data_IF_631278525878
#
_entry.id   IF_631278525878
#
_cell.length_a   1.000
_cell.length_b   1.000
_cell.length_c   1.000
_cell.angle_alpha   90.00
_cell.angle_beta   90.00
_cell.angle_gamma   90.00
#
_symmetry.space_group_name_H-M   'P 1'
#
loop_
_entity.id
_entity.type
_entity.pdbx_description
1 polymer ?
#
# COMPACT_ATOMS: atom_id res chain seq x y z
N UNK A 1 -9.34 -1.23 23.83
CA UNK A 1 -9.70 -0.98 22.35
C UNK A 1 -11.09 -1.20 22.08
N UNK A 2 -12.14 -0.32 21.21
CA UNK A 2 -13.01 -0.87 21.09
C UNK A 2 -12.97 -1.84 20.24
N UNK A 3 -14.56 -2.79 20.21
CA UNK A 3 -14.56 -3.50 19.39
C UNK A 3 -15.37 -2.79 18.08
N UNK A 4 -14.50 -3.61 16.88
CA UNK A 4 -15.10 -2.74 15.84
C UNK A 4 -16.21 -3.48 15.33
N UNK A 5 -17.14 -2.41 14.16
CA UNK A 5 -18.20 -3.10 13.69
C UNK A 5 -18.10 -3.96 12.91
N UNK A 6 -18.59 -4.59 12.11
CA UNK A 6 -18.56 -5.46 11.05
C UNK A 6 -18.10 -7.18 11.44
N UNK A 7 -18.29 -7.68 10.19
CA UNK A 7 -18.22 -9.25 10.38
C UNK A 7 -16.50 -9.49 10.85
N UNK A 8 -16.25 -11.04 11.35
CA UNK A 8 -14.86 -11.43 11.03
C UNK A 8 -13.69 -10.96 10.33
N UNK A 9 -12.66 -10.89 10.85
CA UNK A 9 -11.69 -9.84 10.09
C UNK A 9 -10.17 -11.40 9.85
N UNK A 10 -10.43 -12.17 10.89
CA UNK A 10 -9.19 -12.96 11.18
C UNK A 10 -9.40 -14.10 10.30
N UNK A 11 -8.28 -14.77 9.87
CA UNK A 11 -8.33 -16.05 9.41
C UNK A 11 -9.16 -17.22 9.74
N UNK A 12 -10.23 -17.36 9.13
CA UNK A 12 -10.00 -17.53 7.21
C UNK A 12 -10.74 -16.12 6.57
N UNK A 13 -11.79 -15.61 8.01
CA UNK A 13 -12.45 -14.64 7.27
C UNK A 13 -11.66 -13.85 7.02
N UNK A 14 -10.45 -13.14 6.47
CA UNK A 14 -9.47 -12.25 6.63
C UNK A 14 -9.69 -11.07 6.07
N UNK A 15 -9.40 -10.35 6.75
CA UNK A 15 -9.63 -8.62 6.27
C UNK A 15 -7.92 -8.18 5.84
N UNK A 16 -8.32 -6.96 5.53
CA UNK A 16 -6.68 -6.41 5.34
C UNK A 16 -6.67 -5.05 5.93
N UNK A 17 -5.13 -5.18 6.73
CA UNK A 17 -5.11 -3.94 7.13
C UNK A 17 -4.11 -3.02 6.94
N UNK A 18 -4.10 -1.71 7.29
CA UNK A 18 -2.54 -0.82 7.19
C UNK A 18 -2.59 0.69 8.03
N UNK A 19 -1.37 0.58 8.10
CA UNK A 19 -1.43 1.62 8.74
C UNK A 19 -1.09 2.53 8.09
N UNK A 20 -1.66 4.16 8.48
CA UNK A 20 -1.73 5.14 7.32
C UNK A 20 -0.71 5.77 7.38
N UNK A 21 -0.44 6.41 6.41
CA UNK A 21 1.08 7.68 6.61
C UNK A 21 1.21 8.43 7.55
N UNK A 22 2.19 7.91 8.07
CA UNK A 22 2.68 9.28 9.57
C UNK A 22 3.18 10.78 8.92
N UNK A 23 2.57 11.57 9.37
CA UNK A 23 2.99 13.26 9.10
C UNK A 23 3.33 13.92 10.26
N UNK A 24 4.06 14.73 9.98
CA UNK A 24 4.56 15.93 11.02
C UNK A 24 3.32 16.60 11.87
N UNK A 25 2.48 17.13 10.78
CA UNK A 25 0.87 17.62 10.84
C UNK A 25 0.19 17.08 11.90
N UNK A 26 0.32 15.56 12.12
CA UNK A 26 -0.59 14.78 13.25
C UNK A 26 0.03 14.62 14.40
N UNK A 27 1.63 15.04 14.61
CA UNK A 27 2.55 15.02 15.06
C UNK A 27 3.02 12.95 15.31
N UNK A 28 2.94 12.69 13.75
CA UNK A 28 3.23 11.16 13.43
C UNK A 28 2.37 10.44 14.33
N UNK A 29 1.19 10.83 14.78
CA UNK A 29 0.46 9.59 15.40
C UNK A 29 -0.12 8.69 14.91
N UNK A 30 0.09 7.47 14.95
CA UNK A 30 -0.18 6.14 14.30
C UNK A 30 -1.94 6.01 14.31
N UNK A 31 -2.06 6.01 13.07
CA UNK A 31 -3.39 5.11 12.64
C UNK A 31 -3.94 4.39 11.64
N UNK A 32 -4.67 3.56 12.41
CA UNK A 32 -4.69 2.09 11.16
C UNK A 32 -5.93 1.96 10.76
N UNK A 33 -5.85 1.38 9.43
CA UNK A 33 -7.22 1.08 8.78
C UNK A 33 -7.21 -0.30 8.90
N UNK A 34 -8.20 -0.79 8.96
CA UNK A 34 -8.68 -2.37 8.88
C UNK A 34 -10.13 -2.50 7.87
N UNK A 35 -10.11 -3.48 6.86
CA UNK A 35 -10.96 -3.25 5.87
C UNK A 35 -11.83 -4.40 5.45
N UNK A 36 -12.84 -5.13 5.28
CA UNK A 36 -13.17 -6.48 4.84
C UNK A 36 -13.37 -7.28 5.58
N UNK A 37 -12.88 -8.57 5.05
CA UNK A 37 -13.72 -9.93 6.24
C UNK A 37 -14.45 -10.72 5.62
N UNK A 38 -15.05 -11.40 6.61
CA UNK A 38 -15.99 -12.34 5.86
C UNK A 38 -17.15 -12.88 7.20
N UNK A 39 -17.93 -13.76 7.43
CA UNK A 39 -18.95 -13.96 8.13
C UNK A 39 -18.78 -15.46 8.60
N UNK A 40 -18.26 -16.42 7.55
CA UNK A 40 -18.43 -17.81 7.83
C UNK A 40 -17.60 -18.95 6.65
N UNK A 41 -16.62 -19.66 6.89
CA UNK A 41 -15.63 -20.00 5.97
C UNK A 41 -16.78 -21.70 5.31
N UNK A 42 -16.97 -20.14 4.11
CA UNK A 42 -18.43 -21.61 3.18
C UNK A 42 -17.87 -20.60 2.33
N UNK A 43 -18.31 -21.06 0.80
CA UNK A 43 -17.33 -20.83 -0.96
C UNK A 43 -19.11 -19.92 -1.16
N UNK A 44 -20.49 -20.12 -0.48
CA UNK A 44 -21.34 -18.93 -0.51
C UNK A 44 -21.72 -18.05 0.74
N UNK A 45 -20.89 -17.57 1.14
CA UNK A 45 -20.37 -16.49 2.26
C UNK A 45 -20.12 -15.44 1.70
N UNK A 46 -20.96 -14.37 1.56
CA UNK A 46 -20.58 -12.95 1.49
C UNK A 46 -19.60 -12.54 2.49
N UNK A 47 -18.31 -11.83 1.80
CA UNK A 47 -17.66 -10.91 2.68
C UNK A 47 -18.14 -9.77 2.77
N UNK A 48 -17.58 -9.10 3.86
CA UNK A 48 -17.75 -7.81 4.42
C UNK A 48 -17.40 -6.50 3.21
N UNK A 49 -18.05 -5.59 2.97
CA UNK A 49 -17.35 -4.26 2.81
C UNK A 49 -16.37 -3.03 3.38
N UNK A 50 -17.17 -3.67 4.91
CA UNK A 50 -17.19 -2.52 6.14
C UNK A 50 -15.42 -2.37 6.56
N UNK A 51 -15.05 -1.09 6.94
CA UNK A 51 -13.96 -0.52 7.07
C UNK A 51 -13.84 0.36 8.33
N UNK A 52 -13.06 0.57 8.81
CA UNK A 52 -12.77 1.18 10.28
C UNK A 52 -11.42 1.59 10.22
N UNK A 53 -11.22 3.04 10.85
CA UNK A 53 -9.84 3.83 10.81
C UNK A 53 -10.14 4.18 12.09
N UNK A 54 -8.97 4.02 12.97
CA UNK A 54 -9.01 4.42 14.35
C UNK A 54 -7.17 4.91 14.94
N UNK A 55 -7.17 5.57 15.84
CA UNK A 55 -5.89 5.89 16.44
C UNK A 55 -5.42 5.16 17.80
N UNK A 56 -4.76 4.08 17.79
CA UNK A 56 -4.63 2.98 18.62
C UNK A 56 -4.04 3.78 20.15
N UNK A 57 -3.22 4.95 19.95
CA UNK A 57 -2.65 5.37 20.76
C UNK A 57 -3.31 6.86 21.59
N UNK A 58 -4.72 6.98 21.09
CA UNK A 58 -5.73 8.00 21.50
C UNK A 58 -5.97 7.48 22.71
N UNK A 59 -6.20 9.10 23.88
CA UNK A 59 -6.49 8.76 25.29
C UNK A 59 -7.82 8.04 25.13
N UNK A 60 -8.86 7.82 24.00
CA UNK A 60 -10.16 7.67 23.85
C UNK A 60 -10.41 7.21 22.17
N UNK A 61 -9.82 5.92 22.28
CA UNK A 61 -9.46 4.88 20.64
C UNK A 61 -11.08 5.13 20.51
N UNK A 62 -11.33 5.60 18.41
CA UNK A 62 -12.95 5.55 18.51
C UNK A 62 -12.51 4.80 16.77
N UNK A 63 -14.02 3.51 16.36
CA UNK A 63 -13.51 3.81 14.98
C UNK A 63 -14.94 4.40 14.16
N UNK A 64 -13.91 5.24 13.48
CA UNK A 64 -15.03 5.80 12.10
C UNK A 64 -14.91 4.77 11.35
N UNK A 65 -16.17 4.45 10.70
CA UNK A 65 -16.19 3.63 9.79
C UNK A 65 -16.51 4.23 8.56
N UNK A 66 -16.23 3.44 7.09
CA UNK A 66 -16.61 3.69 5.90
C UNK A 66 -16.91 2.11 5.30
N UNK A 67 -16.90 2.48 4.09
CA UNK A 67 -17.20 0.87 3.37
C UNK A 67 -16.53 0.97 1.98
N UNK A 68 -15.39 0.01 1.45
CA UNK A 68 -15.44 -0.21 0.59
C UNK A 68 -16.83 -0.45 -0.47
N UNK A 69 -16.48 0.32 -1.81
CA UNK A 69 -17.35 0.28 -2.99
C UNK A 69 -18.30 -1.12 -3.32
N UNK A 70 -17.50 -2.13 -3.18
CA UNK A 70 -17.50 -3.55 -2.63
C UNK A 70 -17.11 -4.62 -1.79
N UNK A 71 -17.89 -5.49 -1.31
CA UNK A 71 -17.49 -6.50 -0.37
C UNK A 71 -16.36 -7.18 -0.71
N UNK A 72 -15.04 -7.04 0.18
CA UNK A 72 -13.95 -7.91 -0.07
C UNK A 72 -13.38 -8.73 1.20
N UNK A 73 -13.25 -9.53 0.92
CA UNK A 73 -12.49 -11.07 1.71
C UNK A 73 -10.87 -10.95 1.09
N UNK A 74 -9.90 -11.46 1.83
CA UNK A 74 -8.72 -11.54 1.08
C UNK A 74 -8.29 -10.07 0.89
N UNK A 75 -8.64 -8.61 1.17
CA UNK A 75 -8.31 -7.66 0.20
C UNK A 75 -6.71 -7.40 0.89
N UNK A 76 -6.09 -6.77 0.58
CA UNK A 76 -4.63 -6.30 0.58
C UNK A 76 -4.65 -4.81 0.25
N UNK A 77 -3.76 -4.46 1.46
CA UNK A 77 -3.85 -2.53 1.63
C UNK A 77 -2.19 -2.08 1.21
N UNK A 78 -2.30 -1.52 -0.31
CA UNK A 78 -0.85 -1.10 -0.02
C UNK A 78 -0.73 0.37 -0.33
N UNK A 79 0.40 0.96 0.69
CA UNK A 79 0.58 2.03 1.00
C UNK A 79 1.13 3.26 -0.77
N UNK A 80 0.04 4.73 -1.15
CA UNK A 80 1.04 4.43 -2.36
C UNK A 80 1.70 6.41 -1.91
N UNK A 81 2.43 6.95 -2.85
CA UNK A 81 2.98 8.00 -2.48
C UNK A 81 3.10 9.32 -2.54
N UNK A 82 1.59 8.78 -2.94
CA UNK A 82 0.71 10.70 -2.89
C UNK A 82 -0.13 10.56 -1.42
N UNK A 83 0.26 9.17 -0.28
CA UNK A 83 -0.86 8.99 0.58
C UNK A 83 -1.98 8.54 0.28
N UNK A 84 -2.31 8.15 0.00
CA UNK A 84 -3.57 6.90 -0.84
C UNK A 84 -3.21 5.92 -0.61
N UNK A 85 -4.72 4.83 -0.36
CA UNK A 85 -4.34 3.24 -0.23
C UNK A 85 -4.53 2.51 -1.42
N UNK A 86 -4.40 1.99 -1.86
CA UNK A 86 -4.38 1.12 -2.54
C UNK A 86 -4.79 -0.23 -1.93
N UNK A 87 -5.94 -0.66 -2.35
CA UNK A 87 -6.54 -2.11 -1.93
C UNK A 87 -7.10 -2.69 -3.28
N UNK A 88 -6.49 -4.24 -3.22
CA UNK A 88 -6.69 -5.06 -4.54
C UNK A 88 -6.90 -5.99 -3.93
N UNK A 89 -7.17 -7.07 -4.85
CA UNK A 89 -6.73 -8.74 -4.77
C UNK A 89 -8.00 -9.04 -3.50
N UNK A 90 -7.96 -10.61 -3.53
CA UNK A 90 -9.35 -10.93 -3.14
C UNK A 90 -10.74 -11.06 -3.92
N UNK A 91 -11.70 -11.37 -3.13
CA UNK A 91 -12.87 -12.55 -3.51
C UNK A 91 -14.20 -11.18 -2.58
N UNK A 92 -14.99 -11.23 -3.61
CA UNK A 92 -16.52 -11.03 -2.82
C UNK A 92 -17.29 -12.05 -1.64
N UNK A 93 -16.81 -12.99 -2.19
CA UNK A 93 -17.56 -14.10 -1.41
C UNK A 93 -16.92 -15.30 -1.12
N UNK A 94 -16.67 -16.08 -0.16
CA UNK A 94 -15.81 -16.80 0.21
C UNK A 94 -15.25 -16.79 1.35
N UNK A 95 -14.13 -16.97 1.40
CA UNK A 95 -12.92 -17.27 2.93
C UNK A 95 -11.56 -17.58 2.34
N UNK A 96 -10.50 -17.46 2.91
CA UNK A 96 -9.30 -18.33 3.03
C UNK A 96 -9.02 -19.33 2.99
N UNK A 97 -8.62 -19.91 2.25
CA UNK A 97 -8.23 -21.57 1.93
C UNK A 97 -8.35 -22.35 0.82
N UNK A 98 -8.42 -23.30 -0.04
CA UNK A 98 -7.94 -24.11 -0.40
C UNK A 98 -9.59 -24.07 -1.17
N UNK A 99 -10.09 -23.84 -2.51
CA UNK A 99 -11.76 -23.93 -2.91
C UNK A 99 -12.66 -23.58 -2.20
N UNK A 100 -12.29 -22.38 -1.35
CA UNK A 100 -13.53 -21.40 -1.10
C UNK A 100 -13.73 -20.22 -1.30
N UNK A 101 -12.76 -19.45 -2.11
CA UNK A 101 -12.95 -18.16 -2.80
C UNK A 101 -13.72 -18.31 -3.92
N UNK A 102 -14.86 -17.52 -3.92
CA UNK A 102 -15.97 -17.21 -4.96
C UNK A 102 -16.09 -15.62 -5.28
N UNK A 103 -16.39 -15.81 -6.83
CA UNK A 103 -16.60 -14.05 -7.24
C UNK A 103 -15.40 -13.52 -7.17
N UNK A 104 -14.20 -13.68 -7.47
CA UNK A 104 -13.34 -12.86 -7.72
C UNK A 104 -12.87 -11.35 -7.81
N UNK A 105 -12.59 -10.82 -6.92
CA UNK A 105 -12.76 -8.76 -7.18
C UNK A 105 -11.94 -8.72 -8.10
N UNK A 106 -12.41 -7.69 -9.02
CA UNK A 106 -11.54 -7.34 -10.42
C UNK A 106 -11.03 -6.13 -9.77
N UNK A 107 -12.05 -5.65 -9.11
CA UNK A 107 -11.38 -3.51 -9.17
C UNK A 107 -10.10 -3.30 -8.05
N UNK A 108 -9.55 -1.88 -8.76
CA UNK A 108 -8.41 -1.78 -7.96
C UNK A 108 -9.16 -0.37 -7.26
N UNK A 109 -8.96 -0.15 -5.79
CA UNK A 109 -10.48 0.42 -4.90
C UNK A 109 -8.80 1.40 -4.73
N UNK A 110 -9.08 2.89 -4.35
CA UNK A 110 -8.40 3.77 -3.83
C UNK A 110 -8.97 4.45 -3.00
N UNK A 111 -8.25 4.51 -1.49
CA UNK A 111 -9.14 5.07 -0.50
C UNK A 111 -7.86 6.33 -0.49
N UNK A 112 -8.87 7.43 -0.12
CA UNK A 112 -7.83 8.73 -0.01
C UNK A 112 -8.37 8.91 1.78
N UNK A 113 -7.38 9.11 2.89
CA UNK A 113 -7.40 9.63 4.00
C UNK A 113 -7.62 10.69 4.34
N UNK A 114 -7.21 11.85 3.64
CA UNK A 114 -8.21 13.03 3.96
C UNK A 114 -9.23 13.33 3.54
N UNK A 115 -9.98 12.67 2.70
CA UNK A 115 -11.20 13.67 2.27
C UNK A 115 -11.80 11.92 2.99
N UNK A 116 -11.70 10.93 3.14
CA UNK A 116 -12.20 9.44 3.68
C UNK A 116 -13.29 8.80 2.34
N UNK A 117 -12.89 9.10 1.39
CA UNK A 117 -13.26 8.98 0.23
C UNK A 117 -12.84 7.65 -0.04
N UNK A 118 -13.69 6.94 -1.56
CA UNK A 118 -13.17 6.11 -2.17
C UNK A 118 -13.65 5.81 -3.19
N UNK A 119 -12.86 5.64 -4.48
CA UNK A 119 -12.53 5.51 -5.90
C UNK A 119 -12.21 3.89 -6.91
N UNK A 120 -12.72 3.86 -7.89
CA UNK A 120 -12.64 2.76 -8.44
C UNK A 120 -11.38 3.19 -9.44
N UNK A 121 -9.65 2.97 -9.47
CA UNK A 121 -9.21 3.33 -10.21
C UNK A 121 -8.80 2.52 -11.39
N UNK A 122 -9.35 0.99 -11.61
CA UNK A 122 -9.42 0.19 -12.68
C UNK A 122 -9.68 -0.88 -12.50
N UNK A 123 -9.79 -1.79 -13.14
CA UNK A 123 -9.91 -3.58 -13.05
C UNK A 123 -8.79 -4.50 -13.76
N UNK A 124 -8.54 -5.06 -13.28
CA UNK A 124 -8.19 -6.58 -13.48
C UNK A 124 -8.68 -7.97 -14.14
N UNK A 125 -8.21 -8.84 -15.07
CA UNK A 125 -9.10 -9.77 -15.72
C UNK A 125 -8.80 -10.90 -15.01
N UNK A 126 -7.28 -10.87 -14.06
CA UNK A 126 -6.71 -12.02 -13.52
C UNK A 126 -7.69 -11.91 -11.86
N UNK A 127 -8.18 -13.48 -11.48
CA UNK A 127 -8.70 -13.78 -10.15
C UNK A 127 -7.20 -13.93 -9.52
N UNK A 128 -7.33 -12.70 -8.67
CA UNK A 128 -6.22 -13.17 -7.50
C UNK A 128 -6.97 -13.13 -5.86
N UNK A 129 -6.84 -14.68 -6.16
CA UNK A 129 -7.33 -15.07 -4.90
C UNK A 129 -6.68 -15.49 -3.79
N UNK A 130 -6.56 -16.52 -3.05
CA UNK A 130 -5.72 -17.20 -1.96
C UNK A 130 -4.44 -17.39 -2.46
N UNK A 131 -3.62 -16.77 -1.54
CA UNK A 131 -1.76 -16.91 -2.30
C UNK A 131 -2.01 -15.71 -2.97
N UNK A 132 -2.55 -15.03 -3.34
CA UNK A 132 -2.16 -13.40 -4.18
C UNK A 132 -0.97 -12.38 -2.97
N UNK A 133 -0.63 -11.59 -3.64
CA UNK A 133 0.56 -10.60 -2.91
C UNK A 133 0.18 -9.35 -4.01
N UNK A 134 0.51 -8.33 -3.06
CA UNK A 134 0.41 -6.95 -3.92
C UNK A 134 2.21 -6.52 -2.83
N UNK A 135 2.44 -5.36 -3.58
CA UNK A 135 4.04 -4.98 -3.12
C UNK A 135 4.24 -3.68 -4.09
N UNK A 136 4.55 -2.39 -3.38
CA UNK A 136 5.45 -1.25 -3.69
C UNK A 136 6.77 -1.37 -4.30
N UNK A 137 7.04 -1.03 -5.82
CA UNK A 137 8.46 -1.02 -6.92
C UNK A 137 9.29 -0.11 -6.62
N UNK A 138 10.23 0.22 -6.57
CA UNK A 138 11.33 1.31 -6.53
C UNK A 138 10.57 2.27 -7.36
N UNK A 139 10.63 2.02 -8.62
CA UNK A 139 10.03 3.38 -9.62
C UNK A 139 8.31 3.90 -9.34
N UNK A 140 7.97 3.03 -7.83
CA UNK A 140 6.22 3.87 -7.25
C UNK A 140 5.21 3.16 -7.98
N UNK A 141 5.51 2.02 -9.12
CA UNK A 141 4.23 1.05 -9.21
C UNK A 141 4.28 -0.27 -8.42
N UNK A 142 3.14 -0.55 -8.20
CA UNK A 142 2.38 -1.62 -7.38
C UNK A 142 2.27 -3.02 -8.35
N UNK A 143 3.60 -3.93 -7.90
CA UNK A 143 3.82 -5.26 -8.51
C UNK A 143 2.92 -6.46 -7.55
N UNK A 144 1.86 -7.05 -8.49
CA UNK A 144 0.72 -8.02 -7.96
C UNK A 144 1.02 -9.20 -8.81
N UNK A 145 1.31 -10.32 -7.78
CA UNK A 145 1.50 -11.75 -8.07
C UNK A 145 0.59 -12.72 -7.27
N UNK A 146 0.84 -14.16 -7.63
CA UNK A 146 -0.58 -15.17 -7.17
C UNK A 146 -1.60 -15.29 -7.94
N UNK A 147 -2.59 -16.18 -7.98
CA UNK A 147 -2.93 -16.79 -6.36
C UNK A 147 -2.57 -18.18 -6.72
N UNK A 148 -2.42 -19.06 -5.86
CA UNK A 148 -2.51 -20.72 -5.76
C UNK A 148 -4.36 -20.75 -4.27
N UNK A 149 -5.17 -20.89 -5.14
CA UNK A 149 -6.36 -20.98 -4.64
C UNK A 149 -6.92 -22.56 -4.43
N UNK A 150 -5.99 -23.48 -5.00
CA UNK A 150 -6.05 -25.02 -5.09
C UNK A 150 -4.70 -25.71 -4.03
N UNK A 151 -5.48 -26.89 -3.44
CA UNK A 151 -4.46 -27.55 -2.70
C UNK A 151 -3.15 -28.01 -3.72
N UNK A 152 -3.17 -28.37 -5.32
CA UNK A 152 -2.48 -28.75 -6.48
C UNK A 152 -2.54 -27.66 -6.84
N UNK A 153 -1.28 -27.49 -7.85
CA UNK A 153 -1.29 -26.28 -8.90
C UNK A 153 -2.03 -26.69 -9.48
N UNK A 154 -2.69 -25.80 -10.42
CA UNK A 154 -3.79 -26.31 -11.67
C UNK A 154 -3.32 -25.40 -12.89
N UNK A 155 -3.34 -25.72 -13.88
CA UNK A 155 -3.08 -25.74 -15.21
C UNK A 155 -4.11 -24.91 -15.52
N UNK A 156 -4.41 -23.93 -16.84
CA UNK A 156 -5.65 -23.26 -17.25
C UNK A 156 -6.24 -24.18 -17.70
N UNK A 157 -4.96 -25.56 -18.89
CA UNK A 157 -6.31 -26.44 -19.05
C UNK A 157 -6.65 -27.27 -18.15
N UNK A 158 -6.89 -27.58 -17.34
CA UNK A 158 -7.02 -28.41 -15.92
C UNK A 158 -7.95 -27.81 -15.35
N UNK A 159 -8.62 -26.23 -15.40
CA UNK A 159 -10.14 -25.46 -15.19
C UNK A 159 -11.48 -26.55 -14.65
N UNK A 160 -11.92 -26.46 -13.94
CA UNK A 160 -13.50 -27.37 -13.94
C UNK A 160 -13.90 -26.15 -13.36
N UNK A 161 -14.86 -25.41 -14.25
CA UNK A 161 -15.77 -24.16 -13.79
C UNK A 161 -16.41 -24.90 -12.67
N UNK A 162 -17.41 -25.63 -12.80
CA UNK A 162 -18.35 -26.76 -11.89
C UNK A 162 -17.84 -27.13 -10.39
N UNK A 163 -16.64 -27.14 -10.94
CA UNK A 163 -15.54 -28.12 -9.16
C UNK A 163 -15.25 -26.60 -8.83
N UNK A 164 -16.11 -26.22 -7.80
CA UNK A 164 -15.37 -24.81 -6.98
C UNK A 164 -13.93 -24.89 -6.60
N UNK A 165 -13.38 -26.56 -6.18
CA UNK A 165 -11.88 -27.02 -6.08
C UNK A 165 -10.83 -26.67 -6.88
N UNK A 166 -11.35 -26.99 -8.04
CA UNK A 166 -10.44 -26.16 -9.95
C UNK A 166 -11.54 -25.20 -10.58
N UNK A 167 -12.20 -24.73 -9.92
CA UNK A 167 -12.76 -23.39 -10.80
C UNK A 167 -11.91 -22.28 -11.35
N UNK A 168 -10.71 -22.05 -10.44
CA UNK A 168 -9.64 -20.60 -10.70
C UNK A 168 -8.44 -21.34 -10.63
N UNK A 169 -7.38 -21.29 -11.78
CA UNK A 169 -6.14 -21.77 -11.90
C UNK A 169 -5.60 -21.39 -11.39
N UNK A 170 -4.33 -22.11 -11.08
CA UNK A 170 -2.62 -21.40 -10.26
C UNK A 170 -2.12 -20.08 -11.52
N UNK A 171 -2.15 -19.03 -10.66
CA UNK A 171 -1.57 -17.67 -11.22
C UNK A 171 -0.36 -17.32 -11.41
N UNK A 172 0.34 -17.48 -12.46
CA UNK A 172 2.00 -17.47 -12.38
C UNK A 172 2.25 -15.71 -13.23
N UNK A 173 1.60 -15.47 -13.74
CA UNK A 173 1.40 -14.09 -14.30
C UNK A 173 1.45 -12.42 -13.40
N UNK A 174 2.06 -11.94 -13.09
CA UNK A 174 2.84 -11.00 -13.02
C UNK A 174 2.06 -9.58 -13.40
N UNK A 175 1.10 -8.93 -12.50
CA UNK A 175 0.48 -7.63 -13.06
C UNK A 175 1.64 -6.43 -12.58
N UNK A 176 1.63 -5.12 -13.13
CA UNK A 176 1.93 -3.70 -12.30
C UNK A 176 0.56 -3.14 -12.47
N UNK A 177 -0.02 -2.74 -11.35
CA UNK A 177 -0.75 -1.34 -11.28
C UNK A 177 0.19 0.25 -11.05
N UNK A 178 -0.55 0.95 -12.32
CA UNK A 178 0.56 2.28 -12.25
C UNK A 178 -0.34 3.08 -11.72
N UNK A 179 -0.10 3.95 -10.55
CA UNK A 179 -0.89 4.91 -9.66
C UNK A 179 -1.29 5.89 -10.90
N UNK A 180 -1.98 6.40 -10.36
CA UNK A 180 -2.42 7.83 -11.19
C UNK A 180 -0.91 8.97 -11.50
N UNK A 181 -0.57 9.09 -10.18
CA UNK A 181 0.87 9.87 -10.45
C UNK A 181 1.90 9.10 -11.54
N UNK A 182 1.79 8.51 -11.84
CA UNK A 182 2.68 7.45 -12.93
C UNK A 182 2.37 7.78 -14.39
N UNK A 183 0.81 8.05 -14.20
CA UNK A 183 0.14 7.40 -15.83
C UNK A 183 0.45 9.22 -16.72
N UNK A 184 0.22 8.73 -18.19
CA UNK A 184 0.04 9.61 -19.34
C UNK A 184 1.58 10.49 -19.32
N UNK A 185 1.96 11.80 -19.30
CA UNK A 185 2.94 12.10 -19.77
C UNK A 185 3.89 12.41 -17.78
N UNK A 186 3.18 11.91 -16.52
CA UNK A 186 4.07 12.61 -15.71
C UNK A 186 5.28 11.58 -15.64
N UNK A 187 5.51 10.10 -16.28
CA UNK A 187 6.75 9.35 -16.06
C UNK A 187 7.88 10.49 -16.84
N UNK A 188 7.81 11.60 -17.45
CA UNK A 188 8.63 12.23 -18.34
C UNK A 188 9.29 13.40 -17.05
N UNK A 189 8.07 13.87 -16.05
CA UNK A 189 8.20 14.80 -14.88
C UNK A 189 8.89 14.53 -13.83
N UNK A 190 8.95 13.23 -13.77
CA UNK A 190 9.97 12.69 -12.76
C UNK A 190 11.10 13.34 -12.14
N UNK A 191 11.12 13.68 -10.74
CA UNK A 191 12.72 14.01 -10.63
C UNK A 191 13.86 12.72 -10.81
N UNK A 192 15.03 13.33 -11.01
CA UNK A 192 16.05 12.40 -11.28
C UNK A 192 16.94 12.21 -10.85
N UNK A 193 18.15 11.21 -10.76
CA UNK A 193 19.65 11.73 -10.16
C UNK A 193 19.73 11.81 -8.88
N UNK A 194 18.74 11.30 -7.72
CA UNK A 194 18.45 11.46 -6.58
C UNK A 194 19.43 10.96 -5.60
N UNK A 195 20.48 11.87 -5.35
CA UNK A 195 21.64 11.57 -4.38
C UNK A 195 21.52 12.40 -3.02
N UNK A 196 21.87 10.95 -1.90
CA UNK A 196 21.79 11.37 -0.25
C UNK A 196 23.28 11.79 -0.06
N UNK A 197 23.05 12.96 0.84
CA UNK A 197 24.33 12.63 1.47
C UNK A 197 25.18 11.24 2.54
N UNK A 198 23.94 10.61 2.89
CA UNK A 198 24.19 9.36 3.57
C UNK A 198 23.00 8.61 2.90
N UNK A 199 23.52 7.07 3.00
CA UNK A 199 22.68 6.18 3.11
C UNK A 199 22.62 5.16 4.36
N UNK A 200 22.71 5.54 5.53
CA UNK A 200 22.65 5.44 6.60
C UNK A 200 22.31 6.30 7.32
N UNK A 201 20.96 6.15 8.07
CA UNK A 201 20.11 7.52 8.23
C UNK A 201 19.91 6.84 9.98
N UNK A 202 20.53 7.90 10.91
CA UNK A 202 20.43 7.49 12.24
C UNK A 202 18.82 8.58 12.48
N UNK A 203 18.05 7.83 13.39
CA UNK A 203 16.87 8.97 14.41
C UNK A 203 17.04 10.14 14.63
N UNK A 204 16.51 11.38 14.53
CA UNK A 204 17.10 12.64 15.09
C UNK A 204 17.97 13.22 14.74
N UNK A 205 18.29 12.88 13.19
CA UNK A 205 19.69 13.34 12.33
C UNK A 205 18.82 14.33 11.29
N UNK A 206 19.72 14.57 10.87
CA UNK A 206 19.06 15.72 9.40
C UNK A 206 20.77 14.83 8.54
N UNK A 207 19.77 15.01 6.77
CA UNK A 207 20.46 14.72 6.24
C UNK A 207 20.08 15.68 4.71
N UNK A 208 20.94 15.97 3.69
CA UNK A 208 21.05 16.83 2.36
C UNK A 208 20.43 15.51 1.62
N UNK A 209 19.56 15.69 0.60
CA UNK A 209 19.26 15.37 -0.81
C UNK A 209 19.37 15.99 -1.64
N UNK A 210 19.76 15.92 -3.14
CA UNK A 210 20.21 16.53 -3.97
C UNK A 210 19.05 15.73 -5.41
N UNK A 211 18.51 16.63 -6.29
CA UNK A 211 18.11 16.13 -7.27
C UNK A 211 17.76 16.89 -8.45
N UNK A 212 18.02 16.02 -9.55
CA UNK A 212 17.42 16.26 -11.28
C UNK A 212 15.79 16.63 -11.46
N UNK A 213 15.76 18.35 -11.44
CA UNK A 213 14.19 18.48 -11.53
C UNK A 213 14.49 19.75 -12.80
N UNK A 214 13.60 18.93 -14.13
CA UNK A 214 13.78 19.77 -15.34
C UNK A 214 12.27 19.84 -16.21
N UNK A 215 12.60 21.32 -16.51
CA UNK A 215 11.42 21.47 -17.68
C UNK A 215 9.83 22.04 -16.86
N UNK A 216 10.09 22.97 -15.66
CA UNK A 216 9.09 22.88 -14.73
C UNK A 216 9.54 23.57 -13.51
N UNK A 217 8.54 24.66 -13.16
CA UNK A 217 8.71 24.95 -11.72
C UNK A 217 8.62 23.80 -10.14
N UNK A 218 9.45 23.90 -9.67
CA UNK A 218 8.99 23.32 -8.08
C UNK A 218 7.99 23.83 -7.17
N UNK A 219 6.98 23.29 -6.90
CA UNK A 219 5.52 23.88 -6.60
C UNK A 219 5.89 22.96 -5.04
N UNK A 220 5.91 21.68 -4.95
CA UNK A 220 5.27 20.74 -3.91
C UNK A 220 6.84 20.10 -4.04
N UNK A 221 6.90 19.22 -3.10
CA UNK A 221 8.15 18.57 -2.34
C UNK A 221 7.53 17.39 -0.90
N UNK A 222 7.24 16.46 -1.29
CA UNK A 222 7.59 15.38 -0.31
C UNK A 222 8.65 14.41 -0.37
N UNK A 223 9.29 14.22 0.80
CA UNK A 223 10.10 13.30 0.96
C UNK A 223 9.50 12.40 2.16
N UNK A 224 9.97 11.11 1.31
CA UNK A 224 9.13 10.30 1.69
C UNK A 224 9.89 9.02 2.24
N UNK A 225 9.98 8.43 3.88
CA UNK A 225 10.76 7.19 4.08
C UNK A 225 9.37 6.00 4.25
N UNK A 226 9.93 4.66 3.50
CA UNK A 226 9.28 3.91 3.41
C UNK A 226 9.91 2.73 3.46
N UNK A 227 9.15 1.14 4.54
CA UNK A 227 9.53 0.22 3.96
C UNK A 227 8.31 -0.38 3.80
N UNK A 228 8.24 -1.38 2.62
CA UNK A 228 7.60 -2.19 1.93
C UNK A 228 7.18 -3.42 2.85
N UNK A 229 8.18 -4.21 3.88
CA UNK A 229 7.74 -5.27 4.80
C UNK A 229 7.58 -6.29 3.72
N UNK A 230 7.30 -7.31 4.04
CA UNK A 230 7.03 -8.68 3.54
C UNK A 230 5.38 -8.79 3.44
N UNK A 231 5.43 -9.84 2.88
CA UNK A 231 3.63 -9.70 2.53
C UNK A 231 3.35 -10.76 2.60
N UNK A 232 2.18 -12.07 2.94
CA UNK A 232 1.59 -13.24 2.39
C UNK A 232 0.05 -13.19 2.59
N UNK A 233 -0.68 -14.21 2.56
CA UNK A 233 -1.89 -14.60 2.81
C UNK A 233 -2.79 -13.06 3.42
N UNK A 234 -2.35 -12.16 2.74
CA UNK A 234 -3.35 -10.52 2.78
C UNK A 234 -2.14 -9.67 4.04
N UNK A 235 -1.70 -10.18 4.65
CA UNK A 235 -0.69 -9.97 5.93
C UNK A 235 -0.01 -9.42 5.41
N UNK A 236 0.56 -8.01 6.06
CA UNK A 236 1.49 -6.89 5.00
C UNK A 236 2.37 -6.64 6.73
N UNK A 237 3.80 -7.51 6.34
CA UNK A 237 4.33 -7.24 8.24
C UNK A 237 5.79 -6.07 7.58
N UNK A 238 5.36 -5.19 8.62
CA UNK A 238 6.54 -4.20 8.49
C UNK A 238 5.98 -2.73 7.26
N UNK A 239 5.27 -2.86 6.83
CA UNK A 239 4.68 -1.77 5.94
C UNK A 239 4.64 -0.43 6.37
N UNK A 240 5.34 0.68 6.41
CA UNK A 240 5.59 1.71 7.05
C UNK A 240 5.95 2.79 6.13
N UNK A 241 4.82 3.89 6.33
CA UNK A 241 5.45 5.08 5.53
C UNK A 241 5.59 6.46 6.53
N UNK A 242 6.63 7.07 6.39
CA UNK A 242 6.59 8.30 7.16
C UNK A 242 7.29 9.77 5.91
N UNK A 243 6.32 10.99 5.96
CA UNK A 243 6.46 11.73 5.19
C UNK A 243 7.59 12.64 6.30
N UNK A 244 8.91 12.73 5.64
CA UNK A 244 9.85 13.23 6.45
C UNK A 244 9.25 14.99 6.46
N UNK A 245 10.04 15.58 7.43
CA UNK A 245 9.80 17.03 7.29
C UNK A 245 11.40 18.02 6.44
N UNK A 246 11.35 18.83 6.19
CA UNK A 246 12.13 19.39 4.84
C UNK A 246 12.28 21.36 5.13
N UNK A 247 13.26 21.71 4.98
CA UNK A 247 13.77 22.92 5.36
C UNK A 247 13.50 24.09 3.75
N UNK A 248 12.15 23.45 3.11
CA UNK A 248 12.06 23.92 2.31
C UNK A 248 13.51 23.57 0.45
N UNK A 249 13.73 24.08 -0.34
CA UNK A 249 14.47 23.34 -1.78
C UNK A 249 14.95 24.67 -2.16
N UNK A 250 16.62 24.48 -2.36
CA UNK A 250 17.47 25.19 -3.24
C UNK A 250 17.83 25.03 -4.45
N UNK A 251 18.62 25.98 -5.42
CA UNK A 251 18.80 25.74 -6.54
C UNK A 251 20.28 25.49 -6.14
N UNK A 252 20.99 24.73 -6.47
CA UNK A 252 22.50 23.76 -6.67
C UNK A 252 23.21 23.88 -7.83
N UNK A 253 22.75 24.73 -8.85
CA UNK A 253 22.96 24.11 -10.41
C UNK A 253 22.60 23.43 -11.13
N UNK A 254 23.30 23.33 -12.50
CA UNK A 254 22.76 22.09 -13.40
C UNK A 254 20.96 21.76 -13.42
N UNK A 255 20.39 22.59 -13.38
CA UNK A 255 18.59 22.35 -13.15
C UNK A 255 18.48 20.73 -11.73
N UNK A 256 19.67 21.21 -10.96
CA UNK A 256 19.55 20.49 -9.45
C UNK A 256 18.88 21.41 -8.68
N UNK A 257 18.15 20.38 -7.59
CA UNK A 257 17.56 21.23 -5.99
C UNK A 257 18.29 20.67 -5.16
N UNK A 258 18.59 21.30 -4.03
CA UNK A 258 19.46 20.82 -2.81
C UNK A 258 18.06 21.13 -1.89
N UNK A 259 17.99 19.87 -0.63
CA UNK A 259 17.00 19.69 0.00
C UNK A 259 17.71 19.70 1.56
N UNK A 260 17.40 19.91 2.59
CA UNK A 260 17.82 19.61 4.06
C UNK A 260 16.27 19.07 4.49
N UNK A 261 16.52 17.65 5.19
CA UNK A 261 15.63 16.99 5.46
C UNK A 261 15.51 16.66 7.11
N UNK A 262 14.77 16.44 7.49
CA UNK A 262 14.76 16.35 9.20
C UNK A 262 14.01 14.75 9.08
N UNK A 263 14.51 13.63 10.10
CA UNK A 263 14.41 12.67 10.23
C UNK A 263 13.04 12.54 11.78
N UNK A 264 12.34 12.30 10.66
CA UNK A 264 10.93 12.00 12.28
C UNK A 264 11.37 11.83 13.84
N UNK A 265 11.24 13.20 14.49
CA UNK A 265 11.08 12.72 15.85
C UNK A 265 9.96 12.22 16.62
N UNK A 266 10.06 11.30 17.87
CA UNK A 266 9.40 10.93 18.58
C UNK A 266 8.59 9.56 18.20
N UNK A 267 9.00 9.39 16.50
CA UNK A 267 8.47 7.55 16.83
C UNK A 267 9.11 6.83 16.81
N UNK A 268 9.21 5.58 16.82
CA UNK A 268 9.78 4.27 16.84
C UNK A 268 9.87 3.59 15.43
N UNK A 269 10.76 3.37 15.07
CA UNK A 269 11.06 2.93 13.46
C UNK A 269 12.04 1.62 14.10
N UNK A 270 11.89 0.80 13.78
CA UNK A 270 12.52 -0.19 13.55
C UNK A 270 13.74 -0.18 12.27
N UNK A 271 14.84 -0.68 13.43
CA UNK A 271 16.40 -0.61 12.48
C UNK A 271 16.26 -1.66 11.00
N UNK A 272 16.42 -1.35 10.09
CA UNK A 272 16.94 -1.86 8.60
C UNK A 272 16.55 -1.03 7.50
N UNK A 273 16.72 -1.75 6.28
CA UNK A 273 16.55 -1.31 5.29
C UNK A 273 15.12 -0.87 4.76
N UNK A 274 15.25 0.97 4.41
CA UNK A 274 14.03 1.54 4.00
C UNK A 274 14.38 2.01 2.79
N UNK A 275 13.57 2.93 2.32
CA UNK A 275 13.36 3.65 0.63
C UNK A 275 13.23 4.68 0.62
N UNK A 276 14.11 5.93 0.34
CA UNK A 276 13.40 7.63 0.42
C UNK A 276 13.22 7.33 -1.09
N UNK A 277 11.95 7.85 -1.09
CA UNK A 277 10.92 8.74 -2.67
C UNK A 277 11.49 9.93 -2.11
N UNK A 278 11.82 10.92 -3.41
CA UNK A 278 11.31 11.79 -4.00
C UNK A 278 10.36 12.44 -4.67
N UNK A 279 9.44 13.31 -4.03
CA UNK A 279 7.85 13.47 -5.01
C UNK A 279 8.33 14.90 -4.92
N UNK A 280 7.90 15.13 -6.22
CA UNK A 280 8.16 16.74 -6.80
C UNK A 280 6.70 16.44 -7.68
N UNK A 281 6.15 17.71 -7.39
CA UNK A 281 5.14 18.55 -8.17
C UNK A 281 3.80 17.21 -7.78
N UNK A 282 3.94 15.83 -6.74
CA UNK A 282 2.95 14.99 -6.92
C UNK A 282 3.64 13.91 -7.73
N UNK A 283 4.80 14.02 -8.82
CA UNK A 283 5.28 12.99 -8.99
C UNK A 283 6.79 12.15 -8.52
N UNK A 284 6.46 11.00 -8.03
CA UNK A 284 7.53 10.62 -7.31
C UNK A 284 9.08 10.40 -8.58
N UNK A 285 10.20 10.05 -8.04
CA UNK A 285 11.39 9.95 -8.25
C UNK A 285 11.58 8.17 -8.39
N UNK A 286 12.63 7.40 -9.03
CA UNK A 286 12.90 6.22 -8.36
C UNK A 286 13.75 6.46 -6.60
N UNK A 287 12.97 5.51 -5.92
CA UNK A 287 13.66 5.07 -4.28
C UNK A 287 14.66 5.33 -4.40
N UNK A 288 15.50 5.80 -3.38
CA UNK A 288 16.97 5.27 -2.96
C UNK A 288 16.86 4.19 -1.68
N UNK A 289 17.21 3.23 -1.44
CA UNK A 289 17.44 2.40 -0.73
C UNK A 289 18.25 2.72 0.30
N UNK A 290 17.96 2.89 1.67
CA UNK A 290 18.94 3.17 3.03
C UNK A 290 18.29 2.27 4.21
N UNK A 291 19.66 2.46 5.00
CA UNK A 291 19.72 2.05 6.46
C UNK A 291 19.09 2.62 7.28
N UNK A 292 17.92 2.45 8.14
CA UNK A 292 17.65 3.19 9.62
C UNK A 292 18.14 2.61 10.70
N UNK A 293 19.16 3.22 11.27
CA UNK A 293 19.44 2.84 12.47
C UNK A 293 19.33 3.20 13.52
N UNK A 294 19.39 2.68 14.71
CA UNK A 294 18.79 3.44 16.07
C UNK A 294 19.96 3.47 16.93
#
# INVERSE_FOLDING_TARGET
MPTMPGLHRTYPNTGGSVMLPLRIGDNYEPEIMICGGGQVQASDSLCDASCGRLKPTSQKPIWQMTAMPQPRGMVEGVLLLDGNVLWINGCQAGAQGFGLATAPASEALIYDPRTNSWSVSGRTTIARLYHSVAMMLLDGTILIAGSNPNEQPLLETEVEVHDQSKAFPTEFRVEIYTPSYLRGDYPSRRPTNIRLSSLELQLTTHFSLEFDFQNMSLSTLDVILYAGGFVTHSLHMGQVMVYLDHTGWVDAGDNSKRVEVEMADGIKLAPGPYVVYVVANGVPGVGQFVTVKV
#
